data_IF_772296044216
#
_entry.id   IF_772296044216
#
_cell.length_a   1.000
_cell.length_b   1.000
_cell.length_c   1.000
_cell.angle_alpha   90.00
_cell.angle_beta   90.00
_cell.angle_gamma   90.00
#
_symmetry.space_group_name_H-M   'P 1'
#
loop_
_entity.id
_entity.type
_entity.pdbx_description
1 polymer ?
#
# COMPACT_ATOMS: atom_id res chain seq x y z
N UNK A 1 -17.56 -14.37 4.28
CA UNK A 1 -17.20 -13.83 5.13
C UNK A 1 -16.85 -13.04 4.97
N UNK A 2 -16.54 -11.80 6.36
CA UNK A 2 -16.57 -10.27 6.08
C UNK A 2 -15.05 -9.72 6.92
N UNK A 3 -14.44 -9.53 6.28
CA UNK A 3 -13.28 -8.98 6.57
C UNK A 3 -13.26 -7.48 6.53
N UNK A 4 -12.66 -7.20 7.92
CA UNK A 4 -11.86 -5.47 8.17
C UNK A 4 -10.31 -5.29 7.52
N UNK A 5 -9.77 -4.08 7.03
CA UNK A 5 -8.49 -3.61 6.97
C UNK A 5 -8.45 -2.22 7.48
N UNK A 6 -7.53 -2.28 8.21
CA UNK A 6 -7.00 -0.89 8.65
C UNK A 6 -6.01 -0.18 7.79
N UNK A 7 -6.63 0.67 6.98
CA UNK A 7 -5.74 1.36 5.43
C UNK A 7 -4.75 2.11 6.42
N UNK A 8 -3.45 2.31 5.49
CA UNK A 8 -2.24 2.76 6.27
C UNK A 8 -2.58 4.56 5.51
N UNK A 9 -1.37 5.44 5.69
CA UNK A 9 -1.27 6.93 5.23
C UNK A 9 -2.10 7.41 4.38
N UNK A 10 -1.92 6.47 2.91
CA UNK A 10 -2.88 6.90 2.10
C UNK A 10 -3.68 5.80 1.80
N UNK A 11 -5.23 6.20 2.05
CA UNK A 11 -6.09 5.50 1.76
C UNK A 11 -6.75 4.62 0.58
N UNK A 12 -6.32 5.57 -0.34
CA UNK A 12 -6.43 5.79 -2.30
C UNK A 12 -6.25 4.27 -2.46
N UNK A 13 -4.38 4.46 -2.39
CA UNK A 13 -3.62 4.05 -2.49
C UNK A 13 -3.56 2.50 -1.87
N UNK A 14 -4.30 2.13 -0.45
CA UNK A 14 -4.47 1.00 0.30
C UNK A 14 -5.96 0.33 -0.51
N UNK A 15 -6.34 1.10 -0.61
CA UNK A 15 -8.35 0.49 -1.34
C UNK A 15 -7.86 -0.06 -2.85
N UNK A 16 -6.91 0.53 -3.57
CA UNK A 16 -6.93 0.24 -4.91
C UNK A 16 -5.56 -0.89 -4.45
N UNK A 17 -4.84 -1.02 -3.96
CA UNK A 17 -4.42 -2.54 -3.82
C UNK A 17 -5.57 -3.07 -3.31
N UNK A 18 -5.91 -3.27 -2.19
CA UNK A 18 -7.13 -4.05 -2.16
C UNK A 18 -8.33 -4.25 -2.79
N UNK A 19 -8.47 -3.65 -3.73
CA UNK A 19 -8.98 -3.91 -4.93
C UNK A 19 -8.60 -4.52 -6.11
N UNK A 20 -7.26 -4.89 -6.03
CA UNK A 20 -6.61 -5.52 -7.00
C UNK A 20 -6.48 -6.97 -6.15
N UNK A 21 -6.06 -7.20 -5.47
CA UNK A 21 -5.59 -8.57 -4.28
C UNK A 21 -6.88 -9.16 -4.22
N UNK A 22 -8.16 -8.38 -4.15
CA UNK A 22 -9.09 -9.29 -3.88
C UNK A 22 -10.31 -8.90 -5.04
N UNK A 23 -10.17 -8.84 -5.98
CA UNK A 23 -10.84 -8.62 -7.64
C UNK A 23 -12.27 -9.72 -7.63
N UNK A 24 -12.43 -10.63 -6.44
CA UNK A 24 -13.87 -11.27 -6.34
C UNK A 24 -14.35 -10.94 -5.55
N UNK A 25 -14.11 -10.15 -4.63
CA UNK A 25 -14.86 -9.50 -3.19
C UNK A 25 -15.58 -8.04 -3.42
N UNK A 26 -16.46 -8.47 -2.62
CA UNK A 26 -17.43 -6.80 -2.55
C UNK A 26 -16.45 -5.88 -1.37
N UNK A 27 -15.90 -4.94 -1.71
CA UNK A 27 -15.19 -3.78 -1.12
C UNK A 27 -15.94 -2.76 -0.74
N UNK A 28 -15.81 -2.39 0.58
CA UNK A 28 -17.02 -1.52 0.77
C UNK A 28 -15.90 0.00 1.57
N UNK A 29 -15.82 0.84 1.45
CA UNK A 29 -15.31 1.98 2.32
C UNK A 29 -15.72 2.27 3.81
N UNK A 30 -15.79 1.95 4.75
CA UNK A 30 -16.61 1.83 5.84
C UNK A 30 -16.32 3.25 6.67
N UNK A 31 -15.13 3.50 6.72
CA UNK A 31 -14.26 5.14 7.20
C UNK A 31 -13.09 5.45 6.28
N UNK A 32 -12.96 6.39 6.85
CA UNK A 32 -11.48 6.97 6.06
C UNK A 32 -10.29 6.16 5.86
N UNK A 33 -10.02 4.87 7.00
CA UNK A 33 -8.92 4.60 7.13
C UNK A 33 -9.58 2.71 7.14
N UNK A 34 -10.96 2.80 7.03
CA UNK A 34 -11.15 1.26 7.12
C UNK A 34 -12.18 0.89 6.04
N UNK A 35 -12.07 -0.08 5.25
CA UNK A 35 -12.13 -1.24 4.24
C UNK A 35 -12.97 -1.82 4.81
N UNK A 36 -14.05 -2.89 4.60
CA UNK A 36 -14.71 -3.81 4.65
C UNK A 36 -14.80 -4.77 3.20
N UNK A 37 -14.38 -6.09 3.46
CA UNK A 37 -14.39 -6.73 1.98
C UNK A 37 -15.82 -8.08 2.77
N UNK A 38 -16.12 -8.21 1.54
CA UNK A 38 -16.66 -9.20 1.47
C UNK A 38 -16.75 -10.29 0.88
N UNK A 39 -16.12 -11.44 0.95
CA UNK A 39 -15.94 -12.49 -0.33
C UNK A 39 -15.94 -13.91 0.64
N UNK A 40 -16.49 -14.92 -0.38
CA UNK A 40 -16.47 -16.30 0.05
C UNK A 40 -14.99 -16.93 0.24
N UNK A 41 -14.20 -16.73 0.01
CA UNK A 41 -12.18 -17.16 0.08
C UNK A 41 -12.14 -16.32 2.04
N UNK A 42 -11.49 -17.68 2.37
CA UNK A 42 -10.84 -17.67 3.43
C UNK A 42 -9.38 -17.04 2.91
N UNK A 43 -9.51 -15.73 3.99
CA UNK A 43 -7.97 -14.80 3.99
C UNK A 43 -7.33 -15.07 5.10
N UNK A 44 -5.55 -15.92 4.86
CA UNK A 44 -5.23 -16.14 5.73
C UNK A 44 -4.25 -15.02 6.46
N UNK A 45 -3.63 -15.18 7.33
CA UNK A 45 -2.59 -14.12 8.39
C UNK A 45 -1.93 -13.60 7.54
N UNK A 46 -0.95 -14.38 6.75
CA UNK A 46 0.39 -14.21 6.03
C UNK A 46 -0.01 -13.41 4.64
N UNK A 47 -1.27 -13.20 4.40
CA UNK A 47 -1.53 -11.63 3.09
C UNK A 47 -0.70 -10.71 3.81
N UNK A 48 -1.07 -10.10 5.10
CA UNK A 48 -0.41 -8.52 5.52
C UNK A 48 1.30 -8.93 5.38
N UNK A 49 1.82 -9.66 5.20
CA UNK A 49 3.28 -9.50 4.80
C UNK A 49 3.64 -9.18 3.21
N UNK A 50 2.59 -9.07 2.31
CA UNK A 50 2.30 -9.09 0.72
C UNK A 50 1.66 -7.69 0.42
N UNK A 51 0.96 -7.05 1.43
CA UNK A 51 -0.29 -5.91 0.94
C UNK A 51 0.93 -4.80 1.78
N UNK A 52 1.03 -3.75 1.00
CA UNK A 52 1.83 -2.49 1.61
C UNK A 52 1.01 -1.94 2.07
N UNK A 53 -0.41 -1.50 1.91
CA UNK A 53 -0.98 -0.26 1.97
C UNK A 53 -1.96 -0.98 3.40
N UNK A 54 -1.99 -1.48 3.93
CA UNK A 54 -2.64 -2.11 5.19
C UNK A 54 -1.57 -2.66 6.37
N UNK A 55 -2.66 -1.75 7.84
CA UNK A 55 -1.79 -1.56 8.51
C UNK A 55 -2.06 -3.30 9.71
N UNK A 56 -3.36 -3.55 9.41
CA UNK A 56 -3.68 -4.80 10.73
C UNK A 56 -5.43 -4.99 9.29
N UNK A 57 -5.43 -6.16 9.24
CA UNK A 57 -6.65 -6.64 9.20
C UNK A 57 -7.31 -7.97 9.93
N UNK A 58 -8.59 -7.96 9.70
CA UNK A 58 -9.39 -9.18 10.98
C UNK A 58 -10.68 -9.73 10.31
N UNK A 59 -11.11 -10.48 10.92
CA UNK A 59 -12.12 -11.13 10.67
C UNK A 59 -13.38 -10.71 11.45
N UNK A 60 -14.74 -10.34 10.88
CA UNK A 60 -15.57 -9.29 11.58
C UNK A 60 -16.97 -11.02 11.58
N UNK A 61 -17.19 -10.83 12.95
CA UNK A 61 -17.45 -12.09 13.40
C UNK A 61 -19.17 -11.48 14.01
N UNK A 62 -19.66 -10.34 14.17
CA UNK A 62 -21.09 -10.22 14.21
C UNK A 62 -21.26 -8.37 14.22
N UNK A 63 -22.88 -8.54 14.08
CA UNK A 63 -22.95 -7.03 14.25
C UNK A 63 -24.10 -6.82 14.66
N UNK A 64 -24.03 -5.68 15.51
CA UNK A 64 -25.32 -4.64 16.43
C UNK A 64 -25.75 -3.21 15.80
N UNK A 65 -26.60 -2.87 15.66
CA UNK A 65 -27.41 -1.61 15.98
C UNK A 65 -27.40 -0.86 17.07
N UNK A 66 -27.27 -1.32 18.09
CA UNK A 66 -27.25 -0.90 19.78
C UNK A 66 -25.74 -0.52 20.05
N UNK A 67 -25.85 0.62 20.67
CA UNK A 67 -24.77 0.85 21.49
C UNK A 67 -24.51 1.09 22.98
N UNK A 68 -25.49 -0.07 23.37
CA UNK A 68 -25.01 -0.46 24.83
C UNK A 68 -23.89 -1.40 24.97
N UNK A 69 -23.36 -0.89 26.20
CA UNK A 69 -22.54 -2.04 26.28
C UNK A 69 -22.59 -3.77 26.47
N UNK A 70 -23.65 -3.47 27.30
CA UNK A 70 -24.26 -5.32 27.21
C UNK A 70 -24.47 -5.83 25.97
N UNK A 71 -24.91 -5.25 24.91
CA UNK A 71 -25.51 -5.95 23.68
C UNK A 71 -24.08 -6.20 22.97
N UNK A 72 -22.96 -5.06 22.99
CA UNK A 72 -22.03 -5.35 22.72
C UNK A 72 -20.96 -6.60 23.05
N UNK A 73 -20.97 -6.26 24.57
CA UNK A 73 -20.15 -7.34 25.52
C UNK A 73 -21.32 -8.37 24.90
N UNK A 74 -22.31 -8.97 24.80
CA UNK A 74 -23.17 -10.10 24.41
C UNK A 74 -22.19 -10.53 23.46
N UNK A 75 -21.98 -9.84 22.03
CA UNK A 75 -21.52 -10.28 20.72
C UNK A 75 -19.82 -10.28 20.91
N UNK A 76 -19.14 -9.72 21.78
CA UNK A 76 -17.89 -9.79 21.49
C UNK A 76 -17.65 -11.31 22.50
N UNK A 77 -18.34 -11.54 23.61
CA UNK A 77 -18.49 -12.80 23.87
C UNK A 77 -18.51 -14.13 23.35
N UNK A 78 -19.03 -14.51 22.37
CA UNK A 78 -18.94 -15.36 21.13
C UNK A 78 -17.73 -15.80 20.35
N UNK A 79 -17.56 -14.49 20.10
CA UNK A 79 -15.95 -15.34 19.34
C UNK A 79 -14.50 -14.50 20.04
N UNK A 80 -14.26 -13.67 21.36
CA UNK A 80 -13.06 -13.72 21.84
C UNK A 80 -12.66 -14.24 22.54
N UNK A 81 -13.30 -15.63 23.16
CA UNK A 81 -12.85 -16.49 24.45
C UNK A 81 -11.42 -17.00 23.81
N UNK A 82 -10.73 -17.33 24.94
CA UNK A 82 -9.54 -18.31 24.24
C UNK A 82 -9.98 -19.79 24.24
N UNK A 83 -9.51 -20.12 23.50
CA UNK A 83 -9.90 -22.31 23.65
C UNK A 83 -8.84 -23.01 24.74
N UNK A 84 -7.62 -22.36 25.03
CA UNK A 84 -6.78 -22.75 26.02
C UNK A 84 -6.26 -21.91 26.74
N UNK A 85 -6.32 -21.82 28.24
CA UNK A 85 -5.61 -20.85 29.09
C UNK A 85 -4.55 -21.32 29.68
N UNK A 86 -3.27 -21.14 29.21
CA UNK A 86 -2.06 -21.50 29.59
C UNK A 86 -1.25 -20.02 30.63
N UNK A 87 -1.79 -19.48 30.25
CA UNK A 87 -1.29 -18.12 30.97
C UNK A 87 -2.21 -16.88 30.63
N UNK A 88 -2.23 -15.98 31.59
CA UNK A 88 -3.17 -14.60 31.25
C UNK A 88 -3.47 -14.44 30.13
N UNK A 89 -4.57 -14.33 29.91
CA UNK A 89 -5.13 -13.70 28.86
C UNK A 89 -5.04 -12.36 28.59
N UNK A 90 -4.61 -11.57 27.44
CA UNK A 90 -4.61 -10.24 26.91
C UNK A 90 -5.66 -9.91 26.44
N UNK A 91 -6.37 -8.65 26.49
CA UNK A 91 -6.82 -8.11 25.23
C UNK A 91 -6.96 -6.92 25.21
N UNK A 92 -7.22 -6.06 24.34
CA UNK A 92 -7.34 -5.07 24.01
C UNK A 92 -8.53 -4.70 23.39
N UNK A 93 -9.23 -3.26 23.26
CA UNK A 93 -10.28 -2.54 22.08
C UNK A 93 -9.80 -1.70 21.46
N UNK A 94 -10.41 -1.74 20.29
CA UNK A 94 -10.17 -0.65 18.89
C UNK A 94 -11.02 -0.24 18.53
N UNK A 95 -11.62 1.09 18.65
CA UNK A 95 -13.40 1.81 17.83
C UNK A 95 -12.93 2.66 17.23
N UNK A 96 -13.30 2.29 15.65
CA UNK A 96 -13.39 3.32 14.73
C UNK A 96 -15.00 3.71 14.25
N UNK A 97 -15.17 4.89 14.81
CA UNK A 97 -15.97 5.66 14.33
C UNK A 97 -16.34 7.10 15.33
N UNK A 98 -17.68 7.58 14.63
CA UNK A 98 -17.75 8.78 16.09
C UNK A 98 -18.87 8.58 16.73
N UNK A 99 -19.06 7.68 17.71
CA UNK A 99 -20.42 7.54 18.51
C UNK A 99 -19.75 7.53 19.87
N UNK A 100 -20.12 8.18 20.55
CA UNK A 100 -19.49 8.34 21.67
C UNK A 100 -19.77 6.26 22.55
N UNK A 101 -18.57 5.62 22.65
CA UNK A 101 -18.29 3.98 23.35
C UNK A 101 -17.65 4.57 24.16
N UNK A 102 -18.22 4.03 25.36
CA UNK A 102 -17.24 4.26 26.32
C UNK A 102 -16.44 3.15 26.36
N UNK A 103 -14.97 2.98 26.16
CA UNK A 103 -14.24 1.68 26.01
C UNK A 103 -13.63 1.58 27.16
N UNK A 104 -13.85 2.38 28.45
CA UNK A 104 -13.38 1.81 29.88
C UNK A 104 -14.46 1.06 30.37
N UNK A 105 -15.66 1.36 30.22
CA UNK A 105 -16.91 0.92 30.50
C UNK A 105 -16.60 -0.84 29.96
N UNK A 106 -16.20 -0.41 29.03
CA UNK A 106 -16.94 -1.65 28.12
C UNK A 106 -15.09 -2.66 28.20
N UNK A 107 -14.13 -2.01 28.57
CA UNK A 107 -13.14 -3.34 29.02
C UNK A 107 -12.89 -3.85 30.39
N UNK A 108 -13.52 -2.89 31.40
CA UNK A 108 -13.57 -3.24 32.85
C UNK A 108 -15.00 -3.92 32.83
N UNK A 109 -16.37 -4.29 31.79
CA UNK A 109 -17.52 -5.12 32.34
C UNK A 109 -16.44 -6.85 31.69
N UNK A 110 -16.11 -6.98 30.35
CA UNK A 110 -15.14 -7.52 29.63
C UNK A 110 -14.71 -8.56 30.69
N UNK A 111 -13.52 -7.89 31.36
CA UNK A 111 -12.48 -8.39 32.15
C UNK A 111 -13.47 -8.77 33.71
N UNK A 112 -14.73 -8.19 33.70
CA UNK A 112 -15.12 -8.93 34.98
C UNK A 112 -15.92 -10.18 34.23
N UNK A 113 -16.60 -10.06 33.25
CA UNK A 113 -17.25 -11.70 32.40
C UNK A 113 -16.07 -12.82 32.25
N UNK A 114 -14.64 -12.48 31.96
CA UNK A 114 -13.85 -13.54 31.70
C UNK A 114 -13.23 -14.01 32.79
N UNK A 115 -13.21 -12.93 33.85
CA UNK A 115 -12.81 -13.78 35.27
C UNK A 115 -14.07 -14.61 35.78
N UNK A 116 -15.29 -14.62 35.76
CA UNK A 116 -16.65 -15.13 36.22
C UNK A 116 -16.77 -16.31 35.38
N UNK A 117 -15.98 -16.30 34.23
CA UNK A 117 -16.11 -17.51 33.33
C UNK A 117 -14.65 -18.14 33.89
N UNK A 118 -14.00 -18.16 34.30
CA UNK A 118 -12.49 -18.75 35.33
C UNK A 118 -11.84 -18.41 34.52
N UNK A 119 -11.59 -17.17 33.92
CA UNK A 119 -10.37 -16.73 32.79
C UNK A 119 -9.58 -15.17 32.76
N UNK A 120 -8.46 -15.82 33.85
CA UNK A 120 -7.70 -15.18 34.27
C UNK A 120 -7.54 -13.86 32.69
N UNK A 121 -7.21 -12.54 33.14
CA UNK A 121 -7.26 -11.89 32.05
C UNK A 121 -6.54 -9.95 32.46
N UNK A 122 -5.20 -9.65 31.49
CA UNK A 122 -5.40 -8.17 30.98
C UNK A 122 -5.89 -7.46 30.23
N UNK A 123 -6.26 -6.53 30.71
CA UNK A 123 -6.79 -5.43 29.66
C UNK A 123 -5.82 -4.76 28.91
N UNK A 124 -5.48 -4.46 28.06
CA UNK A 124 -4.48 -3.75 27.48
C UNK A 124 -5.47 -2.28 26.90
N UNK A 125 -4.42 -1.21 27.30
CA UNK A 125 -5.02 0.04 27.15
C UNK A 125 -4.31 1.37 26.23
N UNK A 126 -4.94 1.83 25.46
CA UNK A 126 -4.31 2.87 24.97
C UNK A 126 -5.00 4.08 25.33
N UNK A 127 -4.15 5.52 25.08
CA UNK A 127 -4.58 6.38 25.09
C UNK A 127 -5.89 7.51 24.48
N UNK A 128 -5.18 6.48 23.07
CA UNK A 128 -5.79 6.54 21.52
C UNK A 128 -7.38 5.52 21.93
N UNK A 129 -8.75 5.90 21.04
CA UNK A 129 -9.34 4.75 20.99
C UNK A 129 -9.39 3.49 20.05
N UNK A 130 -8.21 3.74 19.77
CA UNK A 130 -7.03 3.02 18.92
C UNK A 130 -6.07 1.75 19.18
N UNK A 131 -5.67 0.61 19.51
CA UNK A 131 -4.01 0.15 19.44
C UNK A 131 -3.70 0.45 18.01
N UNK A 132 -2.22 0.87 18.24
CA UNK A 132 -1.10 0.94 17.15
C UNK A 132 -0.53 -0.48 17.37
N UNK A 133 -0.21 -0.77 16.27
CA UNK A 133 0.12 -2.40 15.71
C UNK A 133 1.42 -2.46 16.21
N UNK A 134 2.21 -1.49 16.97
CA UNK A 134 3.24 -1.97 17.76
C UNK A 134 2.63 -2.68 19.16
N UNK A 135 1.49 -2.06 20.16
CA UNK A 135 0.95 -2.41 21.36
C UNK A 135 0.17 -4.07 20.83
N UNK A 136 -0.40 -4.28 19.98
CA UNK A 136 -1.05 -5.48 19.56
C UNK A 136 0.15 -6.25 19.58
N UNK A 137 0.74 -6.24 18.67
CA UNK A 137 2.13 -7.30 18.39
C UNK A 137 3.26 -7.39 19.48
N UNK A 138 3.50 -6.05 20.33
CA UNK A 138 4.01 -6.33 21.55
C UNK A 138 3.35 -7.52 23.03
N UNK A 139 1.93 -7.02 23.06
CA UNK A 139 0.89 -7.55 24.08
C UNK A 139 0.69 -8.98 23.21
N UNK A 140 0.39 -9.28 21.94
CA UNK A 140 0.56 -10.56 20.95
C UNK A 140 -1.15 -10.89 21.05
N UNK A 141 -1.68 -9.76 20.79
CA UNK A 141 -3.18 -9.56 20.46
C UNK A 141 -3.81 -10.93 19.32
N UNK A 142 -2.73 -10.94 18.77
CA UNK A 142 -3.34 -11.91 17.34
C UNK A 142 -3.03 -13.26 17.67
N UNK A 143 -2.70 -13.47 18.88
CA UNK A 143 -2.26 -15.53 18.90
C UNK A 143 -3.17 -15.44 20.19
N UNK A 144 -2.95 -16.62 20.25
CA UNK A 144 -4.05 -17.65 21.03
C UNK A 144 -3.99 -17.29 23.00
N UNK A 145 -3.33 -16.43 22.72
CA UNK A 145 -3.18 -15.76 24.41
C UNK A 145 -3.82 -14.43 24.54
N UNK A 146 -4.39 -13.76 23.53
CA UNK A 146 -4.44 -12.55 23.30
C UNK A 146 -5.55 -12.07 21.97
N UNK A 147 -6.44 -11.18 22.69
CA UNK A 147 -7.28 -10.92 21.23
C UNK A 147 -7.34 -9.04 21.24
N UNK A 148 -7.09 -8.68 20.16
CA UNK A 148 -7.84 -7.32 19.87
C UNK A 148 -8.64 -7.25 19.21
N UNK A 149 -10.24 -6.25 19.85
CA UNK A 149 -11.55 -6.61 19.43
C UNK A 149 -11.53 -5.49 19.18
N UNK A 150 -12.01 -5.57 17.84
CA UNK A 150 -12.45 -4.23 16.85
C UNK A 150 -13.72 -3.80 16.69
N UNK A 151 -14.11 -2.76 17.05
CA UNK A 151 -15.62 -2.50 16.91
C UNK A 151 -15.34 -1.34 16.09
N UNK A 152 -16.32 -1.42 14.64
CA UNK A 152 -16.28 -0.34 13.58
C UNK A 152 -17.88 0.02 13.35
N UNK A 153 -17.81 1.26 13.60
CA UNK A 153 -19.16 2.12 13.02
C UNK A 153 -18.89 1.86 11.84
N UNK A 154 -20.39 1.92 10.96
CA UNK A 154 -20.67 1.72 9.78
C UNK A 154 -22.18 1.56 9.81
N UNK A 155 -22.71 2.72 8.69
CA UNK A 155 -23.88 2.77 8.32
C UNK A 155 -24.95 2.28 9.65
N UNK A 156 -24.97 3.49 10.51
CA UNK A 156 -25.40 3.02 11.96
C UNK A 156 -25.47 1.71 12.83
N UNK A 157 -24.65 0.82 12.54
CA UNK A 157 -24.78 -0.35 13.09
C UNK A 157 -23.11 -0.47 13.15
N UNK A 158 -22.85 -1.32 14.45
CA UNK A 158 -21.50 -1.41 15.08
C UNK A 158 -21.33 -3.41 15.00
N UNK A 159 -20.09 -2.90 13.59
CA UNK A 159 -19.36 -4.34 13.19
C UNK A 159 -18.32 -4.69 14.36
N UNK A 160 -18.34 -5.96 14.80
CA UNK A 160 -17.13 -6.30 15.47
C UNK A 160 -16.59 -7.33 15.52
N UNK A 161 -15.81 -7.69 15.55
CA UNK A 161 -14.36 -8.08 14.66
C UNK A 161 -13.04 -8.19 15.41
N UNK A 162 -12.06 -9.38 15.74
CA UNK A 162 -10.91 -9.82 15.49
C UNK A 162 -10.00 -9.32 15.04
N UNK A 163 -8.93 -8.73 15.33
CA UNK A 163 -7.81 -8.83 14.42
C UNK A 163 -7.02 -10.14 14.28
N UNK A 164 -6.65 -10.20 12.62
CA UNK A 164 -5.98 -11.73 12.19
C UNK A 164 -4.41 -11.45 12.63
N UNK A 165 -3.87 -10.26 11.72
CA UNK A 165 -2.48 -9.93 11.87
C UNK A 165 -2.29 -8.54 11.79
N UNK A 166 -1.49 -8.40 12.19
CA UNK A 166 -0.56 -6.63 12.01
C UNK A 166 0.67 -6.82 10.45
N UNK A 167 0.95 -5.54 10.36
CA UNK A 167 2.03 -5.18 9.00
C UNK A 167 3.12 -5.76 9.59
N UNK A 168 3.82 -6.15 9.30
CA UNK A 168 5.12 -6.79 9.70
C UNK A 168 6.32 -5.48 10.12
N UNK A 169 5.93 -4.51 10.75
CA UNK A 169 6.70 -2.86 10.84
C UNK A 169 8.31 -3.28 10.69
N UNK A 170 8.67 -4.43 11.43
CA UNK A 170 10.35 -4.26 11.75
C UNK A 170 11.06 -4.85 10.70
N UNK A 171 10.52 -5.35 10.07
CA UNK A 171 10.97 -6.67 8.95
C UNK A 171 10.69 -5.26 7.55
N UNK A 172 9.69 -4.66 7.55
CA UNK A 172 9.69 -3.44 6.91
C UNK A 172 11.04 -2.17 7.17
N UNK A 173 11.05 -1.91 8.04
CA UNK A 173 11.74 -1.02 8.37
C UNK A 173 12.95 -1.30 8.56
N UNK A 174 13.53 -3.00 8.62
CA UNK A 174 14.36 -3.44 8.39
C UNK A 174 15.40 -3.58 6.95
N UNK A 175 14.39 -3.63 6.00
CA UNK A 175 13.99 -3.39 4.60
C UNK A 175 14.48 -2.16 3.91
N UNK A 176 13.98 -1.00 4.65
CA UNK A 176 13.95 0.44 4.39
C UNK A 176 15.27 1.01 4.95
N UNK A 177 15.59 0.80 5.89
CA UNK A 177 16.94 1.36 6.83
C UNK A 177 18.20 0.38 6.28
N UNK A 178 18.15 -0.85 6.86
CA UNK A 178 19.26 -1.97 6.91
C UNK A 178 20.14 -2.11 5.63
N UNK A 179 19.45 -1.72 4.24
CA UNK A 179 20.08 -2.53 3.34
C UNK A 179 21.26 -1.70 2.81
N UNK A 180 22.34 -3.01 2.23
CA UNK A 180 23.83 -2.48 2.22
C UNK A 180 24.00 -0.94 1.54
N UNK A 181 23.07 -1.49 -0.21
CA UNK A 181 23.44 -0.26 -0.67
C UNK A 181 21.93 0.53 -0.77
N UNK A 182 22.50 1.57 -0.22
CA UNK A 182 21.24 2.97 0.11
C UNK A 182 21.67 4.50 -1.18
N UNK A 183 20.83 4.49 -1.80
CA UNK A 183 20.86 5.79 -2.37
C UNK A 183 19.95 7.32 -1.82
N UNK A 184 21.10 7.76 -0.79
CA UNK A 184 19.95 8.86 -0.12
C UNK A 184 20.28 10.61 -0.99
N UNK A 185 20.64 10.04 -2.05
CA UNK A 185 20.41 11.37 -2.53
C UNK A 185 19.16 11.31 -3.90
N UNK A 186 19.22 10.23 -4.43
CA UNK A 186 18.24 10.28 -5.21
C UNK A 186 16.98 10.31 -4.67
N UNK A 187 16.88 9.59 -3.59
CA UNK A 187 15.08 9.19 -2.70
C UNK A 187 14.80 7.62 -3.25
N UNK A 188 14.76 6.64 -2.30
CA UNK A 188 14.36 5.45 -2.68
C UNK A 188 12.82 5.36 -2.51
N UNK A 189 12.73 4.43 -3.34
CA UNK A 189 11.43 3.73 -3.03
C UNK A 189 11.03 3.08 -1.54
N UNK A 190 9.95 3.77 -1.25
CA UNK A 190 9.42 2.81 -0.17
C UNK A 190 9.18 1.45 -0.27
N UNK A 191 9.62 0.44 0.89
CA UNK A 191 9.31 -0.99 0.25
C UNK A 191 7.85 -1.30 0.71
N UNK A 192 6.46 -0.67 1.63
CA UNK A 192 5.48 -0.79 1.13
C UNK A 192 5.00 -0.07 -0.34
N UNK A 193 5.25 0.83 -0.79
CA UNK A 193 4.86 1.45 -2.22
C UNK A 193 5.20 -0.01 -3.38
N UNK A 194 6.78 0.07 -3.35
CA UNK A 194 6.65 -1.40 -4.37
C UNK A 194 6.12 -2.57 -4.09
N UNK A 195 5.15 -2.64 -2.77
CA UNK A 195 4.45 -3.75 -2.71
C UNK A 195 3.20 -3.48 -3.20
N UNK A 196 2.50 -2.45 -2.77
CA UNK A 196 1.46 -2.03 -3.79
C UNK A 196 1.68 -2.06 -5.17
N UNK A 197 2.60 -1.17 -5.81
CA UNK A 197 3.05 -1.16 -7.23
C UNK A 197 3.18 -2.90 -8.03
N UNK A 198 3.31 -3.76 -7.33
CA UNK A 198 3.67 -4.85 -7.57
C UNK A 198 2.21 -5.64 -7.58
N UNK A 199 1.49 -5.32 -6.67
CA UNK A 199 0.25 -5.58 -6.47
C UNK A 199 -1.16 -5.32 -7.40
N UNK A 200 -0.51 -3.55 -7.91
CA UNK A 200 -1.54 -3.11 -8.61
C UNK A 200 -1.23 -3.80 -10.32
N UNK A 201 -0.18 -4.09 -10.64
CA UNK A 201 0.58 -4.58 -11.60
C UNK A 201 -0.19 -6.14 -12.27
N UNK A 202 -0.17 -6.89 -11.34
CA UNK A 202 -0.44 -8.22 -11.27
C UNK A 202 -2.11 -8.67 -10.95
N UNK A 203 -2.90 -7.33 -10.92
CA UNK A 203 -4.00 -7.85 -10.08
C UNK A 203 -5.15 -9.09 -11.11
N UNK A 204 -5.03 -8.93 -12.61
CA UNK A 204 -5.45 -9.95 -13.31
C UNK A 204 -5.11 -11.14 -12.87
N UNK A 205 -3.99 -11.85 -12.11
CA UNK A 205 -3.20 -12.86 -11.80
C UNK A 205 -3.80 -12.98 -10.08
N UNK A 206 -4.49 -14.32 -10.13
CA UNK A 206 -5.11 -14.40 -8.95
C UNK A 206 -4.05 -14.73 -7.69
N UNK A 207 -3.84 -13.79 -6.87
CA UNK A 207 -2.52 -13.90 -5.77
C UNK A 207 -2.54 -15.14 -4.75
N UNK A 208 -3.03 -15.91 -5.46
CA UNK A 208 -2.51 -17.17 -4.44
C UNK A 208 -2.36 -18.66 -4.97
N UNK A 209 -1.13 -18.76 -4.93
CA UNK A 209 -0.48 -19.67 -5.58
C UNK A 209 1.28 -19.23 -5.28
N UNK A 210 2.39 -20.38 -4.97
CA UNK A 210 3.43 -20.34 -4.63
C UNK A 210 4.16 -20.45 -6.00
N UNK A 211 4.65 -19.75 -6.61
CA UNK A 211 5.93 -20.32 -7.63
C UNK A 211 5.17 -20.22 -9.26
N UNK A 212 4.92 -18.84 -9.35
CA UNK A 212 4.04 -18.17 -10.49
C UNK A 212 4.90 -17.88 -11.30
N UNK A 213 4.84 -18.31 -13.13
CA UNK A 213 6.12 -18.27 -14.03
C UNK A 213 6.07 -17.06 -14.49
N UNK A 214 5.43 -15.94 -13.66
CA UNK A 214 5.19 -14.02 -14.38
C UNK A 214 6.32 -13.42 -14.43
N UNK A 215 6.94 -12.93 -15.40
CA UNK A 215 8.25 -12.45 -15.51
C UNK A 215 7.89 -10.94 -15.80
N UNK A 216 8.30 -10.44 -13.96
CA UNK A 216 8.43 -8.89 -13.66
C UNK A 216 9.83 -8.01 -14.52
N UNK A 217 9.44 -6.87 -14.83
CA UNK A 217 10.68 -6.38 -15.40
C UNK A 217 10.87 -4.94 -14.50
N UNK A 218 11.94 -4.67 -13.75
CA UNK A 218 12.16 -3.17 -13.75
C UNK A 218 13.34 -2.43 -14.20
N UNK A 219 12.62 -1.48 -15.14
CA UNK A 219 13.82 -0.96 -16.63
C UNK A 219 14.89 0.69 -16.00
N UNK A 220 14.44 0.48 -14.51
CA UNK A 220 14.72 1.71 -13.71
C UNK A 220 15.54 1.31 -12.48
N UNK A 221 15.91 -0.04 -11.88
CA UNK A 221 15.82 -0.57 -11.05
C UNK A 221 16.66 -0.02 -9.68
N UNK A 222 17.40 0.90 -10.00
CA UNK A 222 18.10 1.80 -8.97
C UNK A 222 19.07 0.85 -8.31
N UNK A 223 18.51 0.73 -6.91
CA UNK A 223 18.99 -0.21 -5.75
C UNK A 223 18.79 -1.53 -5.68
N UNK A 224 17.49 -1.25 -6.24
CA UNK A 224 16.53 -3.03 -6.20
C UNK A 224 15.49 -3.00 -5.51
N UNK A 225 14.78 -1.96 -5.26
CA UNK A 225 13.38 -2.05 -4.06
C UNK A 225 12.52 -2.71 -4.67
N UNK A 226 12.12 -2.74 -5.65
CA UNK A 226 11.22 -3.41 -6.49
C UNK A 226 11.57 -4.98 -6.53
N UNK A 227 12.46 -5.43 -7.18
CA UNK A 227 12.93 -6.78 -7.20
C UNK A 227 13.22 -7.50 -6.05
N UNK A 228 13.15 -6.69 -4.69
CA UNK A 228 13.41 -6.88 -3.54
C UNK A 228 12.19 -7.66 -2.89
N UNK A 229 11.17 -6.26 -3.00
CA UNK A 229 9.70 -6.36 -2.57
C UNK A 229 9.23 -7.85 -3.63
N UNK A 230 9.54 -7.86 -4.78
CA UNK A 230 8.77 -8.69 -5.25
C UNK A 230 9.34 -10.26 -5.26
N UNK A 231 10.69 -10.77 -4.94
CA UNK A 231 11.09 -11.98 -3.97
C UNK A 231 10.48 -12.05 -2.71
N UNK A 232 10.52 -11.47 -1.94
CA UNK A 232 9.91 -11.56 -0.76
C UNK A 232 8.38 -11.90 -0.69
N UNK A 233 7.78 -11.33 -2.11
CA UNK A 233 6.24 -11.76 -2.44
C UNK A 233 6.13 -13.03 -3.10
N UNK A 234 7.33 -13.66 -3.52
CA UNK A 234 6.77 -15.11 -3.68
C UNK A 234 7.63 -14.96 -5.66
N UNK A 235 7.71 -14.22 -6.10
CA UNK A 235 7.85 -13.86 -7.69
C UNK A 235 8.93 -14.65 -7.59
N UNK A 236 9.22 -15.31 -8.59
CA UNK A 236 10.21 -15.84 -9.25
C UNK A 236 11.77 -16.05 -10.15
N UNK A 237 10.76 -14.98 -11.09
CA UNK A 237 11.26 -14.64 -13.25
C UNK A 237 11.70 -12.78 -12.24
N UNK A 238 12.27 -12.35 -12.13
CA UNK A 238 12.59 -10.73 -11.82
C UNK A 238 13.93 -10.49 -12.91
N UNK A 239 13.58 -9.38 -13.48
CA UNK A 239 14.70 -8.65 -14.55
C UNK A 239 14.94 -7.41 -14.21
N UNK A 240 15.96 -6.93 -13.83
CA UNK A 240 15.79 -5.11 -13.62
C UNK A 240 17.00 -5.07 -14.67
N UNK A 241 16.93 -3.82 -15.04
CA UNK A 241 17.74 -3.28 -16.14
C UNK A 241 18.04 -1.76 -15.58
N UNK A 242 19.13 -0.99 -15.52
CA UNK A 242 19.62 0.25 -15.30
C UNK A 242 20.76 0.98 -16.29
N UNK A 243 20.63 1.99 -16.26
CA UNK A 243 21.72 2.85 -17.41
C UNK A 243 23.26 3.03 -16.53
N UNK A 244 23.12 2.51 -15.19
CA UNK A 244 24.09 3.00 -14.09
C UNK A 244 25.06 1.36 -13.82
N UNK A 245 25.71 1.53 -13.89
CA UNK A 245 26.78 0.26 -13.31
C UNK A 245 26.80 0.19 -12.07
N UNK A 246 26.66 1.18 -11.81
CA UNK A 246 26.55 1.47 -10.13
C UNK A 246 25.12 0.88 -9.44
N UNK A 247 24.13 1.26 -10.17
CA UNK A 247 22.66 0.88 -9.59
C UNK A 247 22.95 -0.45 -9.76
N UNK A 248 23.56 -1.00 -10.92
CA UNK A 248 23.01 -2.41 -10.96
C UNK A 248 23.79 -3.40 -9.58
N UNK A 249 25.12 -3.10 -9.51
CA UNK A 249 25.52 -3.29 -8.26
C UNK A 249 25.27 -3.27 -7.36
N UNK A 250 24.46 -1.99 -6.40
CA UNK A 250 23.97 -1.81 -5.64
C UNK A 250 22.24 -2.65 -5.54
N UNK A 251 21.76 -3.19 -6.83
CA UNK A 251 20.92 -3.61 -6.75
C UNK A 251 21.30 -5.28 -6.03
N UNK A 252 22.50 -5.80 -7.05
CA UNK A 252 22.68 -7.12 -6.43
C UNK A 252 23.39 -7.26 -5.21
N UNK A 253 24.00 -6.46 -4.34
CA UNK A 253 24.10 -6.53 -3.22
C UNK A 253 23.00 -6.32 -2.58
N UNK A 254 21.82 -5.48 -2.67
CA UNK A 254 20.43 -5.55 -1.86
C UNK A 254 19.50 -7.07 -2.06
N UNK A 255 19.85 -7.35 -3.29
CA UNK A 255 19.72 -8.93 -3.52
C UNK A 255 20.11 -9.91 -2.65
N UNK A 256 21.46 -9.99 -2.35
CA UNK A 256 22.36 -10.78 -2.41
C UNK A 256 22.11 -10.60 -0.58
N UNK A 257 21.93 -9.68 -0.08
CA UNK A 257 21.55 -9.61 1.22
C UNK A 257 20.12 -9.79 1.72
N UNK A 258 18.99 -9.97 1.13
CA UNK A 258 17.66 -10.13 0.96
C UNK A 258 18.02 -12.06 1.04
N UNK A 259 18.66 -12.54 0.19
CA UNK A 259 18.74 -13.56 -0.19
C UNK A 259 19.22 -14.73 1.00
N UNK A 260 20.17 -14.02 1.59
CA UNK A 260 20.45 -14.40 3.31
C UNK A 260 19.66 -13.77 4.57
N UNK A 261 19.11 -12.55 4.45
CA UNK A 261 18.37 -12.42 5.67
C UNK A 261 17.08 -13.25 5.52
N UNK A 262 16.22 -13.47 4.46
CA UNK A 262 15.24 -14.51 4.76
C UNK A 262 15.38 -15.78 4.04
N UNK A 263 16.59 -16.14 3.65
CA UNK A 263 16.84 -17.92 3.50
C UNK A 263 16.20 -18.24 2.30
N UNK A 264 16.16 -17.22 1.13
CA UNK A 264 15.49 -17.45 0.38
C UNK A 264 16.20 -18.66 -0.84
N UNK A 265 15.66 -19.29 -1.25
CA UNK A 265 15.86 -20.23 -2.73
C UNK A 265 15.41 -20.27 -3.83
N UNK A 266 15.68 -20.96 -4.85
CA UNK A 266 15.02 -20.66 -6.37
C UNK A 266 14.26 -19.51 -6.68
N UNK A 267 15.27 -18.50 -6.83
CA UNK A 267 14.63 -17.44 -7.14
C UNK A 267 15.51 -16.76 -8.50
N UNK A 268 14.98 -16.69 -9.59
CA UNK A 268 16.10 -16.45 -10.86
C UNK A 268 15.47 -15.03 -10.87
N UNK A 269 17.06 -13.89 -10.57
CA UNK A 269 16.84 -13.05 -11.66
C UNK A 269 18.16 -12.17 -12.38
N UNK A 270 17.46 -11.80 -13.48
CA UNK A 270 18.71 -11.20 -14.26
C UNK A 270 19.26 -9.88 -14.61
N UNK A 271 20.09 -9.15 -14.43
CA UNK A 271 20.36 -7.93 -14.06
C UNK A 271 21.22 -6.84 -15.82
N UNK A 272 20.88 -6.12 -16.24
CA UNK A 272 21.19 -5.80 -18.07
C UNK A 272 21.37 -4.31 -17.36
N UNK A 273 22.76 -3.91 -17.90
CA UNK A 273 23.07 -2.85 -18.57
C UNK A 273 22.33 -2.44 -19.31
N UNK A 274 21.36 -1.64 -19.82
CA UNK A 274 20.55 -0.84 -20.52
C UNK A 274 19.63 0.38 -20.25
N UNK A 275 19.79 1.12 -21.31
CA UNK A 275 18.75 2.53 -21.38
C UNK A 275 17.70 1.90 -21.26
N UNK A 276 16.24 2.06 -20.72
CA UNK A 276 15.08 1.86 -20.88
C UNK A 276 14.46 2.07 -21.78
N UNK A 277 15.03 3.20 -22.59
CA UNK A 277 14.57 3.70 -24.14
C UNK A 277 15.24 2.95 -25.05
N UNK A 278 15.77 1.49 -24.54
CA UNK A 278 16.21 0.56 -25.49
C UNK A 278 16.35 -0.70 -25.24
N UNK A 279 15.61 -1.09 -23.95
CA UNK A 279 15.06 -2.45 -24.00
C UNK A 279 14.70 -3.42 -24.54
N UNK A 280 14.59 -3.20 -25.31
CA UNK A 280 13.35 -4.61 -26.39
C UNK A 280 14.38 -4.48 -27.28
N UNK A 281 16.32 -4.28 -27.28
CA UNK A 281 17.18 -4.66 -27.83
C UNK A 281 17.77 -5.82 -27.02
N UNK A 282 17.23 -6.21 -25.05
CA UNK A 282 17.88 -6.67 -24.61
C UNK A 282 17.45 -8.11 -24.17
N UNK A 283 15.75 -7.87 -24.51
CA UNK A 283 14.47 -8.74 -24.21
C UNK A 283 13.37 -9.39 -25.55
N UNK A 284 13.44 -10.06 -25.36
CA UNK A 284 11.86 -11.04 -26.49
C UNK A 284 11.00 -10.34 -26.74
N UNK A 285 9.77 -10.05 -27.72
CA UNK A 285 8.83 -9.23 -27.61
C UNK A 285 7.96 -10.63 -27.19
N UNK A 286 6.79 -9.66 -26.44
CA UNK A 286 5.85 -10.52 -25.22
C UNK A 286 6.37 -10.91 -24.49
N UNK A 287 7.67 -11.01 -23.51
CA UNK A 287 8.45 -11.96 -23.08
C UNK A 287 8.16 -11.63 -21.92
N UNK A 288 7.35 -10.31 -21.35
CA UNK A 288 7.37 -9.81 -19.83
C UNK A 288 5.70 -9.45 -19.76
N UNK A 289 5.43 -10.15 -18.24
CA UNK A 289 3.99 -9.96 -17.63
C UNK A 289 3.79 -8.20 -17.09
N UNK A 290 4.82 -8.02 -16.75
CA UNK A 290 4.51 -6.54 -15.80
C UNK A 290 5.45 -6.31 -15.70
N UNK A 291 5.37 -4.89 -15.79
CA UNK A 291 6.55 -3.70 -16.11
C UNK A 291 6.14 -2.58 -14.78
N UNK A 292 7.10 -3.06 -13.41
CA UNK A 292 6.68 -2.01 -12.47
C UNK A 292 8.34 -0.89 -12.36
N UNK A 293 8.09 0.02 -12.14
CA UNK A 293 8.83 1.11 -12.27
C UNK A 293 9.17 2.36 -11.53
N UNK A 294 9.84 3.07 -10.72
CA UNK A 294 9.86 4.47 -10.45
C UNK A 294 11.21 4.67 -11.33
N UNK A 295 10.88 5.38 -12.45
CA UNK A 295 12.18 6.13 -13.60
C UNK A 295 12.55 7.33 -12.51
N UNK A 296 13.47 7.95 -13.20
CA UNK A 296 14.18 9.00 -12.73
C UNK A 296 13.08 10.17 -12.87
N UNK A 297 13.04 10.92 -11.61
CA UNK A 297 12.13 11.78 -11.15
C UNK A 297 12.27 13.18 -11.56
N UNK A 298 13.41 13.54 -11.99
CA UNK A 298 13.97 14.69 -12.11
C UNK A 298 15.07 15.28 -10.59
N UNK A 299 15.83 16.45 -10.65
CA UNK A 299 16.35 16.90 -9.79
C UNK A 299 16.12 17.18 -8.53
N UNK A 300 16.31 16.58 -7.48
CA UNK A 300 15.36 16.41 -6.08
C UNK A 300 16.07 17.64 -5.19
N UNK A 301 16.61 18.33 -5.59
CA UNK A 301 17.54 19.75 -4.85
C UNK A 301 17.79 20.72 -5.87
N UNK A 302 18.22 21.98 -5.58
CA UNK A 302 18.36 23.00 -6.27
C UNK A 302 17.26 23.80 -7.04
N UNK A 303 17.94 25.02 -8.03
CA UNK A 303 16.57 25.64 -8.71
C UNK A 303 16.25 24.89 -9.56
N UNK A 304 14.74 24.40 -9.66
CA UNK A 304 14.11 23.98 -10.62
C UNK A 304 13.62 24.37 -11.98
N UNK A 305 13.91 24.54 -12.88
CA UNK A 305 13.32 24.81 -14.21
C UNK A 305 12.53 24.29 -14.55
N UNK A 306 11.33 23.81 -13.75
CA UNK A 306 10.30 22.96 -14.29
C UNK A 306 9.60 22.63 -15.44
N UNK A 307 9.41 23.23 -16.39
CA UNK A 307 8.74 23.54 -17.81
C UNK A 307 10.18 22.91 -18.28
N UNK A 308 11.24 22.78 -18.37
CA UNK A 308 12.44 21.56 -18.97
C UNK A 308 12.62 20.71 -18.42
N UNK A 309 12.45 20.58 -17.23
CA UNK A 309 12.66 19.07 -16.36
C UNK A 309 11.41 18.63 -17.20
N UNK A 310 10.10 18.74 -17.05
CA UNK A 310 8.65 18.07 -17.55
C UNK A 310 9.32 17.46 -18.92
N UNK A 311 9.65 18.51 -19.96
CA UNK A 311 9.94 18.35 -21.69
C UNK A 311 10.69 17.13 -21.25
N UNK A 312 11.96 16.95 -20.42
CA UNK A 312 12.78 15.72 -20.94
C UNK A 312 12.79 14.79 -20.31
N UNK A 313 11.47 14.95 -19.05
CA UNK A 313 10.79 13.75 -18.83
C UNK A 313 9.75 13.02 -19.32
N UNK A 314 9.01 13.65 -19.73
CA UNK A 314 7.75 13.40 -21.43
C UNK A 314 8.62 12.79 -21.98
N UNK A 315 9.86 12.99 -22.73
CA UNK A 315 10.42 12.11 -23.78
C UNK A 315 10.78 11.12 -23.66
N UNK A 316 11.35 11.22 -22.24
CA UNK A 316 12.12 9.87 -21.57
C UNK A 316 11.32 8.62 -21.83
N UNK A 317 10.36 9.32 -20.84
CA UNK A 317 8.77 8.60 -20.76
C UNK A 317 8.36 7.78 -21.90
N UNK A 318 7.74 8.48 -22.77
CA UNK A 318 7.32 8.06 -24.62
C UNK A 318 8.18 7.07 -24.76
N UNK A 319 9.55 7.41 -24.73
CA UNK A 319 10.68 6.31 -25.63
C UNK A 319 10.46 4.89 -24.76
N UNK A 320 10.32 5.10 -23.40
CA UNK A 320 10.36 3.89 -22.71
C UNK A 320 9.53 3.14 -22.86
N UNK A 321 8.13 3.83 -22.65
CA UNK A 321 6.62 3.14 -22.92
C UNK A 321 6.59 2.93 -24.44
N UNK A 322 7.20 3.16 -25.52
CA UNK A 322 7.27 3.10 -26.73
C UNK A 322 8.30 1.68 -26.79
N UNK A 323 9.08 1.39 -25.94
CA UNK A 323 9.76 0.04 -26.00
C UNK A 323 8.85 -0.99 -24.64
N UNK A 324 8.82 -0.59 -24.33
CA UNK A 324 7.66 -1.26 -22.92
C UNK A 324 6.80 -2.05 -23.76
N UNK A 325 6.08 -1.32 -24.47
CA UNK A 325 4.90 -2.04 -25.55
C UNK A 325 5.10 -3.60 -26.73
N UNK A 326 6.91 -3.15 -27.03
CA UNK A 326 6.88 -4.34 -27.91
C UNK A 326 7.36 -5.74 -26.16
N UNK A 327 7.91 -5.71 -25.56
CA UNK A 327 8.02 -6.40 -24.87
C UNK A 327 7.10 -6.95 -23.79
N UNK A 328 6.13 -6.31 -23.55
CA UNK A 328 4.79 -6.39 -22.59
C UNK A 328 4.53 -7.56 -23.64
N UNK A 329 3.58 -8.55 -22.78
CA UNK A 329 2.59 -9.48 -23.30
C UNK A 329 1.18 -8.55 -23.18
N UNK A 330 0.50 -9.44 -24.27
CA UNK A 330 -0.89 -8.63 -24.24
C UNK A 330 -1.74 -9.16 -22.86
N UNK A 331 -2.68 -7.60 -22.43
CA UNK A 331 -3.07 -8.15 -21.32
C UNK A 331 -2.01 -7.66 -19.95
N UNK A 332 -0.77 -7.23 -20.44
CA UNK A 332 0.46 -6.98 -19.19
C UNK A 332 0.26 -5.32 -18.98
N UNK A 333 0.30 -5.21 -17.90
CA UNK A 333 0.17 -3.97 -17.20
C UNK A 333 1.74 -3.37 -16.98
N UNK A 334 1.75 -1.72 -17.19
CA UNK A 334 2.84 -1.10 -16.66
C UNK A 334 2.51 -0.65 -15.20
N UNK A 335 2.75 -0.34 -14.37
CA UNK A 335 2.61 0.45 -13.07
C UNK A 335 4.02 1.32 -13.10
N UNK A 336 3.77 2.52 -13.44
CA UNK A 336 4.82 3.32 -13.23
C UNK A 336 4.59 4.71 -12.10
N UNK A 337 5.97 5.20 -12.09
CA UNK A 337 6.09 6.58 -10.95
C UNK A 337 6.12 7.55 -12.00
N UNK A 338 5.14 8.45 -11.66
CA UNK A 338 5.26 9.98 -12.58
C UNK A 338 5.76 11.11 -11.28
N UNK A 339 6.64 11.77 -11.74
CA UNK A 339 6.51 12.55 -10.51
C UNK A 339 5.07 13.92 -11.08
N UNK A 340 5.11 14.20 -9.66
CA UNK A 340 4.04 15.94 -9.57
C UNK A 340 5.21 16.51 -8.66
N UNK A 341 5.32 17.51 -9.56
CA UNK A 341 6.12 18.84 -8.68
C UNK A 341 4.95 19.66 -7.58
N UNK A 342 5.08 20.02 -6.88
CA UNK A 342 4.97 20.71 -5.80
C UNK A 342 5.39 21.96 -5.63
N UNK A 343 4.39 23.19 -5.56
CA UNK A 343 4.79 24.59 -5.26
C UNK A 343 5.18 24.87 -3.77
N UNK A 344 6.38 25.04 -3.41
CA UNK A 344 6.98 25.07 -2.01
C UNK A 344 6.12 26.85 -1.30
N UNK A 345 5.58 26.33 -0.30
CA UNK A 345 4.92 27.40 0.28
C UNK A 345 5.66 28.75 0.70
N UNK A 346 6.96 29.03 0.57
CA UNK A 346 7.99 29.13 0.98
C UNK A 346 8.09 30.25 -0.02
N UNK A 347 7.75 30.61 -1.30
CA UNK A 347 8.31 31.16 -2.22
C UNK A 347 7.64 32.60 -2.29
N UNK A 348 8.45 33.59 -2.56
CA UNK A 348 7.62 35.31 -2.18
C UNK A 348 6.43 35.02 -3.60
N UNK A 349 5.84 36.37 -3.24
CA UNK A 349 4.39 36.58 -3.87
C UNK A 349 4.63 36.43 -5.35
N UNK A 350 5.78 37.08 -6.08
CA UNK A 350 6.16 37.04 -7.33
C UNK A 350 6.07 35.59 -8.11
N UNK A 351 6.37 34.70 -7.77
CA UNK A 351 6.49 33.27 -8.38
C UNK A 351 5.65 32.56 -8.52
N UNK A 352 4.19 33.00 -8.23
CA UNK A 352 2.92 32.81 -7.93
C UNK A 352 1.84 32.81 -9.56
N UNK A 353 2.73 34.16 -10.52
CA UNK A 353 1.76 34.65 -11.18
C UNK A 353 2.10 33.96 -12.43
N UNK A 354 2.95 33.32 -12.84
CA UNK A 354 3.28 32.67 -14.31
C UNK A 354 3.07 31.08 -14.49
N UNK A 355 1.97 30.51 -13.78
CA UNK A 355 2.42 28.81 -13.61
C UNK A 355 0.66 28.77 -13.99
N UNK A 356 0.37 28.16 -14.97
CA UNK A 356 -1.06 27.66 -15.32
C UNK A 356 -1.73 26.61 -14.19
N UNK A 357 -2.78 27.53 -13.85
CA UNK A 357 -3.46 26.62 -12.93
C UNK A 357 -4.01 25.26 -13.00
N UNK A 358 -3.46 23.95 -12.73
CA UNK A 358 -4.52 23.10 -12.89
C UNK A 358 -5.17 22.69 -12.37
N UNK A 359 -6.43 22.58 -12.40
CA UNK A 359 -7.64 22.60 -11.93
C UNK A 359 -7.30 21.04 -11.43
N UNK A 360 -7.25 20.85 -10.27
CA UNK A 360 -7.62 19.39 -9.48
C UNK A 360 -9.26 19.48 -8.98
N UNK A 361 -10.32 18.85 -10.08
CA UNK A 361 -11.45 19.07 -9.49
C UNK A 361 -11.47 17.77 -8.15
N UNK A 362 -11.38 18.31 -7.27
CA UNK A 362 -11.37 16.87 -5.91
C UNK A 362 -12.90 16.48 -6.16
N UNK A 363 -13.37 15.63 -6.35
CA UNK A 363 -14.88 15.75 -6.20
C UNK A 363 -14.93 14.66 -4.41
N UNK A 364 -15.47 15.85 -4.05
CA UNK A 364 -16.17 15.48 -2.32
C UNK A 364 -14.92 16.19 -1.02
N UNK A 365 -15.51 16.91 -0.83
CA UNK A 365 -15.44 17.60 0.83
C UNK A 365 -14.54 18.59 1.02
N UNK A 366 -14.62 19.58 1.69
CA UNK A 366 -13.66 20.88 1.75
C UNK A 366 -12.57 20.41 2.51
N UNK A 367 -12.59 19.36 3.74
CA UNK A 367 -11.17 18.96 4.33
C UNK A 367 -9.83 18.56 3.82
N UNK A 368 -10.24 17.35 2.57
CA UNK A 368 -9.56 16.77 1.77
C UNK A 368 -8.18 17.32 1.15
N UNK A 369 -9.69 18.57 0.42
CA UNK A 369 -8.39 19.39 -0.85
C UNK A 369 -7.17 20.54 0.13
N UNK A 370 -7.72 20.84 1.24
CA UNK A 370 -6.66 21.37 2.45
C UNK A 370 -4.97 20.71 2.13
N UNK A 371 -5.04 19.43 2.14
CA UNK A 371 -4.07 18.52 2.42
C UNK A 371 -3.29 18.45 0.99
N UNK A 372 -3.58 19.13 0.21
CA UNK A 372 -2.93 18.46 -1.20
C UNK A 372 -2.03 19.85 -1.69
N UNK A 373 -0.82 20.08 -1.84
CA UNK A 373 -0.01 20.60 -2.34
C UNK A 373 -0.48 21.90 -3.47
N UNK A 374 -0.83 23.00 -3.94
CA UNK A 374 -1.07 23.78 -5.54
C UNK A 374 0.29 23.18 -5.81
N UNK A 375 -0.26 22.35 -7.09
CA UNK A 375 0.68 21.26 -8.61
C UNK A 375 1.30 22.72 -9.38
N UNK A 376 2.60 22.67 -9.50
CA UNK A 376 3.88 23.31 -10.32
C UNK A 376 3.29 22.76 -11.49
N UNK A 377 3.46 21.45 -11.66
CA UNK A 377 3.01 20.89 -12.82
C UNK A 377 3.06 19.14 -12.94
N UNK A 378 1.96 19.05 -14.26
CA UNK A 378 2.48 17.36 -14.54
C UNK A 378 2.82 16.86 -15.62
N UNK A 379 3.18 15.33 -15.88
CA UNK A 379 3.59 14.98 -16.65
C UNK A 379 2.45 14.37 -18.05
N UNK A 380 2.57 15.02 -19.16
CA UNK A 380 1.58 14.21 -19.96
C UNK A 380 2.35 13.57 -21.48
N UNK A 381 3.51 12.25 -21.45
CA UNK A 381 3.89 11.79 -22.10
C UNK A 381 3.02 10.74 -22.84
N UNK A 382 4.08 10.76 -24.29
CA UNK A 382 2.46 9.94 -25.40
C UNK A 382 3.00 8.39 -24.57
N UNK A 383 1.56 8.36 -24.72
CA UNK A 383 1.20 6.88 -24.08
C UNK A 383 1.62 5.41 -25.21
N UNK A 384 1.77 5.79 -26.47
CA UNK A 384 1.98 5.31 -27.34
C UNK A 384 1.08 3.88 -27.54
N UNK A 385 -0.12 4.20 -26.90
CA UNK A 385 -1.04 3.16 -27.04
C UNK A 385 -1.35 2.48 -25.87
N UNK A 386 -1.19 2.49 -24.87
CA UNK A 386 -1.25 2.59 -23.51
C UNK A 386 -2.58 2.84 -23.04
N UNK A 387 -3.69 2.54 -22.10
CA UNK A 387 -4.69 3.44 -21.61
C UNK A 387 -4.22 3.68 -20.21
N UNK A 388 -4.85 4.70 -19.65
CA UNK A 388 -4.54 4.72 -17.86
C UNK A 388 -5.84 4.51 -17.64
N UNK A 389 -5.52 3.10 -16.81
CA UNK A 389 -6.66 2.66 -15.97
C UNK A 389 -6.92 2.74 -14.23
N UNK A 390 -7.99 3.35 -14.00
CA UNK A 390 -8.34 3.48 -12.51
C UNK A 390 -8.31 1.86 -11.79
N UNK A 391 -7.89 1.72 -10.89
CA UNK A 391 -7.73 0.39 -9.96
C UNK A 391 -9.11 0.48 -9.04
N UNK A 392 -9.29 1.68 -8.79
CA UNK A 392 -10.14 1.53 -7.86
C UNK A 392 -11.91 1.34 -8.22
N UNK A 393 -12.39 0.39 -7.79
CA UNK A 393 -13.81 0.09 -8.21
C UNK A 393 -14.48 1.52 -8.26
N UNK A 394 -15.65 1.41 -9.57
CA UNK A 394 -16.40 2.63 -9.82
C UNK A 394 -17.67 2.72 -8.76
N UNK A 395 -18.12 1.81 -7.81
CA UNK A 395 -19.02 1.99 -6.55
C UNK A 395 -17.87 2.75 -5.40
N UNK A 396 -16.58 2.84 -5.67
CA UNK A 396 -16.09 3.69 -4.40
C UNK A 396 -15.13 5.25 -4.90
N UNK A 397 -15.37 5.40 -6.26
CA UNK A 397 -14.77 6.37 -7.18
C UNK A 397 -15.34 8.13 -6.22
N UNK A 398 -16.59 7.40 -6.34
CA UNK A 398 -17.26 8.89 -5.75
C UNK A 398 -17.17 8.77 -4.28
N UNK A 399 -16.40 8.00 -3.63
CA UNK A 399 -16.57 8.07 -2.00
C UNK A 399 -15.58 9.55 -1.56
N UNK A 400 -15.94 10.45 -0.15
CA UNK A 400 -15.23 11.22 -0.05
C UNK A 400 -14.03 10.91 0.83
N UNK A 401 -13.85 10.28 0.72
CA UNK A 401 -12.02 9.49 1.47
C UNK A 401 -11.73 9.08 0.53
N UNK A 402 -12.01 9.25 -1.05
CA UNK A 402 -10.84 8.66 -2.16
C UNK A 402 -10.68 10.17 -2.95
N UNK A 403 -9.16 10.61 -3.09
CA UNK A 403 -8.38 11.62 -3.50
C UNK A 403 -7.84 11.09 -5.08
N UNK A 404 -8.18 11.04 -5.93
CA UNK A 404 -8.01 11.32 -7.59
C UNK A 404 -7.22 12.22 -7.99
N UNK A 405 -6.36 11.86 -8.99
CA UNK A 405 -6.38 13.14 -9.98
C UNK A 405 -6.84 13.35 -10.65
N UNK A 406 -7.21 14.76 -11.91
CA UNK A 406 -7.76 14.67 -12.73
C UNK A 406 -7.78 13.25 -14.34
N UNK A 407 -6.26 12.58 -14.31
CA UNK A 407 -6.72 11.40 -14.41
C UNK A 407 -6.80 10.43 -14.23
N UNK A 408 -7.91 10.27 -12.97
CA UNK A 408 -7.99 9.06 -11.86
C UNK A 408 -7.01 7.90 -11.72
N UNK A 409 -5.75 8.95 -11.65
CA UNK A 409 -4.27 8.34 -11.01
C UNK A 409 -4.18 8.45 -9.40
N UNK A 410 -3.74 7.62 -8.20
CA UNK A 410 -3.16 8.24 -7.41
C UNK A 410 -1.93 8.46 -7.11
N UNK A 411 -2.04 9.39 -5.63
CA UNK A 411 -0.75 10.09 -5.54
C UNK A 411 -0.20 9.80 -4.45
N UNK A 412 0.94 9.42 -3.76
CA UNK A 412 1.89 9.66 -2.54
C UNK A 412 2.82 10.22 -2.68
N UNK A 413 2.65 10.82 -1.37
CA UNK A 413 3.91 11.90 -1.14
C UNK A 413 3.79 12.28 0.41
N UNK A 414 4.81 13.53 0.56
CA UNK A 414 4.26 13.95 2.12
C UNK A 414 4.73 15.09 2.12
N UNK A 415 3.57 16.39 2.74
CA UNK A 415 3.64 17.42 2.76
C UNK A 415 4.71 18.41 2.70
N UNK A 416 6.15 17.96 3.04
CA UNK A 416 7.22 18.76 2.82
C UNK A 416 8.17 18.13 1.39
N UNK A 417 7.95 17.65 0.77
CA UNK A 417 8.53 17.00 -0.58
C UNK A 417 8.29 17.58 -1.34
N UNK A 418 9.25 18.27 -2.28
CA UNK A 418 9.00 19.07 -3.42
C UNK A 418 8.70 18.17 -4.55
N UNK A 419 8.46 16.78 -4.93
CA UNK A 419 8.53 15.71 -5.31
C UNK A 419 7.61 14.90 -4.99
N UNK A 420 6.25 14.94 -5.59
CA UNK A 420 5.11 13.65 -5.24
C UNK A 420 5.29 13.00 -6.13
N UNK A 421 5.02 11.74 -5.89
CA UNK A 421 4.52 10.15 -6.86
C UNK A 421 3.38 10.04 -7.21
N UNK A 422 3.14 10.65 -8.56
CA UNK A 422 1.78 10.04 -9.17
C UNK A 422 2.11 8.27 -9.47
N UNK A 423 1.27 7.67 -9.27
CA UNK A 423 1.29 5.89 -9.62
C UNK A 423 0.26 5.73 -10.22
N UNK A 424 1.16 5.69 -11.54
CA UNK A 424 -0.17 5.05 -13.17
C UNK A 424 -0.46 3.77 -13.41
N UNK A 425 -1.26 3.47 -13.37
CA UNK A 425 -0.85 1.80 -13.91
C UNK A 425 -2.12 2.08 -15.44
N UNK A 426 -1.02 1.34 -16.22
CA UNK A 426 -1.38 1.49 -17.87
C UNK A 426 -1.41 -0.06 -17.95
N UNK A 427 -2.42 -0.26 -18.69
CA UNK A 427 -2.61 -1.76 -19.63
C UNK A 427 -2.31 -1.68 -21.80
N UNK A 428 -1.95 -2.69 -22.11
CA UNK A 428 -1.74 -2.48 -23.02
C UNK A 428 -2.91 -3.24 -23.81
#
# INVERSE_FOLDING_TARGET
>A
MKYFFVLGINPTLSLAELAAVFNHGELTLAQKNIAILETDQKIEANIIKKIGGTIKFGLIHDKTASLMAQDILKSIATFSKPEKIETKFKFGISFYGKAKVNLKILGMEFKKRLLQSGIPSRWVVSREPTLSSVVVEQNKLTTAQGAEIVIIQFDKKLFLGKTIAVQPFKELSFRDYGRPARDDYSGMLPPKLAQIMINLALASSPCQGEGRGEVILDPFCGSGTILTEAMLMGYKNLIGADISDRALQDTKANIGWIEKSYELRDVSYELFHSDATKISKCLAANSVDAIITEPYLGPQRGKLEIEKIIKELEELYSRSLMEFKKILKTNGRVVMVWPVFTLSLRGSASDRSNLPSLSLRATGGSEAISRMPSLAGSLNPNLNGFTIINPIPASLQKNIFINLTARRTMVYGREQQKVWREIVVLEK
#
